data_IF_072544087757
#
_entry.id   IF_072544087757
#
_cell.length_a   1.000
_cell.length_b   1.000
_cell.length_c   1.000
_cell.angle_alpha   90.00
_cell.angle_beta   90.00
_cell.angle_gamma   90.00
#
_symmetry.space_group_name_H-M   'P 1'
#
loop_
_entity.id
_entity.type
_entity.pdbx_description
1 polymer ?
#
# COMPACT_ATOMS: atom_id res chain seq x y z
N UNK A 1 -9.26 18.30 14.25
CA UNK A 1 -8.47 17.05 14.13
C UNK A 1 -7.68 17.41 13.06
N UNK A 2 -6.47 17.57 13.58
CA UNK A 2 -5.05 17.80 12.52
C UNK A 2 -4.18 16.91 12.34
N UNK A 3 -3.86 17.10 10.66
CA UNK A 3 -3.45 15.92 10.52
C UNK A 3 -2.22 16.35 9.33
N UNK A 4 -0.96 15.67 9.09
CA UNK A 4 -0.63 15.58 7.71
C UNK A 4 -0.26 14.90 6.44
N UNK A 5 -0.55 14.46 6.16
CA UNK A 5 -0.27 13.42 4.72
C UNK A 5 0.72 13.89 4.22
N UNK A 6 1.58 13.07 4.06
CA UNK A 6 3.04 12.82 3.00
C UNK A 6 2.75 11.69 2.18
N UNK A 7 3.70 12.25 0.80
CA UNK A 7 4.06 10.99 -0.20
C UNK A 7 4.52 9.53 0.32
N UNK A 8 3.88 8.55 0.65
CA UNK A 8 4.50 7.09 0.92
C UNK A 8 6.03 7.10 0.15
N UNK A 9 6.85 6.37 1.01
CA UNK A 9 8.46 6.69 0.75
C UNK A 9 8.87 5.04 0.41
N UNK A 10 9.87 4.36 -0.09
CA UNK A 10 10.09 2.92 -0.11
C UNK A 10 10.38 2.11 1.00
N UNK A 11 10.78 3.22 2.06
CA UNK A 11 10.46 2.69 3.25
C UNK A 11 9.47 2.67 4.33
N UNK A 12 8.70 2.95 3.95
CA UNK A 12 7.46 2.44 4.00
C UNK A 12 6.19 1.12 4.16
N UNK A 13 7.29 0.56 3.05
CA UNK A 13 6.81 -0.74 2.93
C UNK A 13 6.12 -1.55 4.12
N UNK A 14 6.52 -1.72 5.15
CA UNK A 14 5.86 -2.29 6.36
C UNK A 14 5.08 -1.66 6.86
N UNK A 15 4.97 -0.16 6.94
CA UNK A 15 3.56 0.41 7.41
C UNK A 15 2.59 0.27 5.95
N UNK A 16 2.88 -0.20 5.04
CA UNK A 16 1.42 -0.84 3.59
C UNK A 16 1.51 -2.05 4.34
N UNK A 17 2.18 -2.94 4.47
CA UNK A 17 1.67 -4.07 4.73
C UNK A 17 0.59 -4.46 6.26
N UNK A 18 0.76 -3.27 7.41
CA UNK A 18 -0.04 -3.30 8.16
C UNK A 18 -1.01 -2.73 7.70
N UNK A 19 -1.46 -1.62 6.79
CA UNK A 19 -2.43 -0.75 6.15
C UNK A 19 -2.96 -2.10 5.76
N UNK A 20 -2.66 -3.12 4.87
CA UNK A 20 -3.43 -3.67 3.94
C UNK A 20 -4.03 -4.70 4.88
N UNK A 21 -2.82 -5.52 6.12
CA UNK A 21 -3.89 -6.63 6.89
C UNK A 21 -4.81 -5.70 7.93
N UNK A 22 -5.05 -4.29 8.26
CA UNK A 22 -5.81 -3.73 8.90
C UNK A 22 -7.60 -3.09 7.68
N UNK A 23 -6.92 -3.02 6.45
CA UNK A 23 -8.01 -2.93 5.60
C UNK A 23 -8.89 -4.40 4.95
N UNK A 24 -8.14 -5.64 4.93
CA UNK A 24 -8.91 -6.60 5.17
C UNK A 24 -9.36 -7.39 6.28
N UNK A 25 -8.83 -6.95 7.49
CA UNK A 25 -9.29 -7.37 8.31
C UNK A 25 -11.09 -6.44 8.75
N UNK A 26 -10.88 -5.47 8.53
CA UNK A 26 -12.22 -4.61 8.54
C UNK A 26 -13.45 -5.64 7.63
N UNK A 27 -13.21 -5.71 6.36
CA UNK A 27 -13.89 -6.28 5.82
C UNK A 27 -14.98 -8.04 6.62
N UNK A 28 -14.05 -8.30 7.68
CA UNK A 28 -14.32 -9.65 7.73
C UNK A 28 -15.36 -9.00 9.62
N UNK A 29 -16.98 -9.18 9.65
CA UNK A 29 -17.57 -8.81 11.01
C UNK A 29 -17.26 -9.50 12.03
N UNK A 30 -16.75 -10.88 11.32
CA UNK A 30 -17.10 -12.08 12.49
C UNK A 30 -15.56 -12.79 12.82
N UNK A 31 -14.58 -12.79 11.92
CA UNK A 31 -13.47 -13.31 12.56
C UNK A 31 -12.31 -12.49 11.54
N UNK A 32 -11.42 -11.83 12.28
CA UNK A 32 -10.36 -11.43 12.03
C UNK A 32 -9.56 -12.64 11.23
N UNK A 33 -9.13 -12.45 10.07
CA UNK A 33 -8.16 -13.12 9.16
C UNK A 33 -6.67 -13.58 9.95
N UNK A 34 -6.18 -14.76 9.55
CA UNK A 34 -5.11 -15.14 10.11
C UNK A 34 -4.00 -13.56 8.89
N UNK A 35 -2.62 -13.08 9.90
CA UNK A 35 -1.89 -12.19 9.14
C UNK A 35 -1.60 -12.54 7.96
N UNK A 36 -1.46 -14.11 7.73
CA UNK A 36 -0.77 -14.59 6.48
C UNK A 36 -1.59 -14.63 5.43
N UNK A 37 -2.98 -13.69 5.58
CA UNK A 37 -3.76 -13.16 4.24
C UNK A 37 -2.93 -12.30 3.52
N UNK A 38 -2.23 -11.63 3.91
CA UNK A 38 -1.90 -10.55 3.21
C UNK A 38 -0.36 -10.65 2.26
N UNK A 39 0.34 -12.37 2.97
CA UNK A 39 1.28 -12.71 1.82
C UNK A 39 0.76 -13.62 0.53
N UNK A 40 -0.55 -13.37 0.48
CA UNK A 40 -1.34 -14.22 -0.54
C UNK A 40 -0.69 -13.41 -2.01
N UNK A 41 -1.00 -13.65 -3.17
CA UNK A 41 -0.42 -13.31 -3.98
C UNK A 41 -1.30 -11.93 -4.60
N UNK A 42 -2.97 -12.54 -3.97
CA UNK A 42 -3.81 -11.30 -5.01
C UNK A 42 -3.74 -9.96 -3.93
N UNK A 43 -2.87 -10.04 -2.91
CA UNK A 43 -3.09 -9.45 -2.04
C UNK A 43 -1.67 -8.41 -2.15
N UNK A 44 -0.99 -9.59 -1.53
CA UNK A 44 0.96 -8.96 -1.69
C UNK A 44 1.31 -8.14 -2.77
N UNK A 45 0.78 -8.29 -3.65
CA UNK A 45 1.27 -7.29 -4.75
C UNK A 45 1.03 -6.07 -5.04
N UNK A 46 0.52 -5.57 -3.99
CA UNK A 46 -0.04 -4.00 -4.38
C UNK A 46 1.31 -3.58 -2.81
N UNK A 47 2.13 -4.18 -2.10
CA UNK A 47 2.91 -3.99 -1.06
C UNK A 47 4.20 -4.29 -1.33
N UNK A 48 4.52 -5.74 -2.10
CA UNK A 48 5.29 -6.14 -1.43
C UNK A 48 6.54 -5.12 -2.54
N UNK A 49 7.64 -4.98 -2.27
CA UNK A 49 9.11 -4.50 -2.66
C UNK A 49 8.28 -3.08 -2.87
N UNK A 50 7.90 -2.37 -2.27
CA UNK A 50 7.38 -0.78 -2.60
C UNK A 50 8.50 0.06 -2.83
N UNK A 51 8.06 1.18 -3.24
CA UNK A 51 9.04 2.26 -3.92
C UNK A 51 9.68 1.92 -5.34
N UNK A 52 9.01 0.95 -6.21
CA UNK A 52 9.02 0.45 -7.54
C UNK A 52 8.79 1.81 -8.58
N UNK A 53 9.27 2.03 -9.53
CA UNK A 53 8.71 2.65 -10.86
C UNK A 53 6.84 2.49 -10.85
N UNK A 54 6.06 3.36 -11.06
CA UNK A 54 4.74 3.45 -10.72
C UNK A 54 4.10 3.49 -9.39
N UNK A 55 4.59 3.10 -8.10
CA UNK A 55 4.08 2.98 -7.23
C UNK A 55 4.15 4.71 -6.97
N UNK A 56 2.90 5.01 -6.36
CA UNK A 56 2.37 5.87 -5.67
C UNK A 56 1.07 6.27 -4.64
N UNK A 57 1.49 6.88 -3.69
CA UNK A 57 0.23 7.10 -2.64
C UNK A 57 1.13 8.08 -1.45
N UNK A 58 -0.30 7.71 -0.49
CA UNK A 58 0.20 8.92 0.60
C UNK A 58 -0.57 8.33 1.75
N UNK A 59 0.25 8.69 3.25
CA UNK A 59 0.07 8.52 4.25
C UNK A 59 -0.22 9.82 5.24
N UNK A 60 -1.31 9.51 5.70
CA UNK A 60 -2.00 9.96 7.33
C UNK A 60 -1.38 10.39 8.46
N UNK A 61 -0.98 11.07 9.11
CA UNK A 61 -0.50 10.73 10.05
C UNK A 61 -0.96 12.16 11.31
N UNK A 62 -1.54 11.72 12.44
CA UNK A 62 -2.10 12.70 13.55
C UNK A 62 -1.10 13.63 13.54
N UNK A 63 -1.23 15.09 13.95
CA UNK A 63 -0.22 16.41 13.87
C UNK A 63 0.69 16.12 14.99
N UNK A 64 -0.20 15.83 16.43
CA UNK A 64 0.04 15.81 17.64
C UNK A 64 0.91 14.41 18.18
N UNK A 65 0.79 13.45 18.03
CA UNK A 65 1.55 12.18 18.09
C UNK A 65 2.25 11.46 17.02
N UNK A 66 1.80 11.56 15.58
CA UNK A 66 2.31 11.38 14.64
C UNK A 66 2.14 10.07 14.62
N UNK A 67 0.58 9.39 14.94
CA UNK A 67 0.01 8.17 14.72
C UNK A 67 -0.41 8.17 13.71
N UNK A 68 -0.65 6.94 12.96
CA UNK A 68 -1.08 6.36 11.56
C UNK A 68 -2.63 6.64 11.37
N UNK A 69 -2.92 7.59 10.83
CA UNK A 69 -4.69 7.72 10.06
C UNK A 69 -5.44 6.92 9.58
N UNK A 70 -4.21 6.29 8.31
CA UNK A 70 -4.54 5.87 7.22
C UNK A 70 -3.49 6.10 6.40
N UNK A 71 -3.80 5.31 5.17
CA UNK A 71 -2.96 5.35 3.64
C UNK A 71 -3.30 4.75 2.65
N UNK A 72 -3.26 5.61 1.40
CA UNK A 72 -3.79 5.17 0.03
C UNK A 72 -2.49 5.06 -0.48
N UNK A 73 -2.71 4.05 -1.53
CA UNK A 73 -1.67 3.93 -2.50
C UNK A 73 -2.33 3.14 -3.63
N UNK A 74 -1.77 3.30 -4.91
CA UNK A 74 -1.70 2.51 -6.17
C UNK A 74 -0.60 2.19 -6.81
N UNK A 75 -0.19 0.88 -7.31
CA UNK A 75 0.44 0.65 -8.27
C UNK A 75 0.29 0.77 -10.09
N UNK A 76 0.80 1.16 -10.40
CA UNK A 76 0.31 1.78 -12.18
C UNK A 76 1.30 0.37 -12.40
N UNK A 77 0.76 -0.72 -13.70
CA UNK A 77 1.25 -1.46 -14.50
C UNK A 77 2.55 -0.83 -15.18
N UNK A 78 3.45 -0.99 -15.11
CA UNK A 78 4.07 -0.23 -16.13
C UNK A 78 4.36 -1.25 -17.86
N UNK A 79 3.36 -0.76 -18.65
CA UNK A 79 3.57 -1.05 -19.61
C UNK A 79 4.64 -1.26 -20.34
N UNK A 80 5.49 -1.90 -20.72
CA UNK A 80 6.61 -2.09 -21.64
C UNK A 80 6.30 -1.18 -23.10
N UNK A 81 6.60 -0.02 -22.89
CA UNK A 81 5.87 0.11 -24.45
C UNK A 81 7.83 0.41 -24.95
N UNK A 82 8.57 -0.07 -25.44
CA UNK A 82 9.79 -0.13 -26.07
C UNK A 82 9.76 -1.38 -27.26
N UNK A 83 8.58 -2.38 -27.56
CA UNK A 83 8.59 -3.09 -28.99
C UNK A 83 8.80 -2.16 -29.81
N UNK A 84 9.93 -2.06 -30.34
CA UNK A 84 9.57 -1.44 -32.23
C UNK A 84 8.31 -1.93 -33.00
N UNK A 85 7.62 -1.04 -34.10
CA UNK A 85 6.86 -2.21 -34.54
C UNK A 85 7.68 -3.12 -35.49
N UNK A 86 7.02 -4.66 -35.45
CA UNK A 86 7.85 -5.45 -36.56
C UNK A 86 7.29 -4.77 -37.97
N UNK A 87 8.40 -4.57 -38.23
CA UNK A 87 8.35 -4.24 -39.86
C UNK A 87 7.95 -5.45 -41.04
#
# INVERSE_FOLDING_TARGET
MDYVIRPLVAEDEALLWEMLYQGLSSLHKQKRPSREIVHRPDFSRYVEGWGRPGDAGFVANDKKDGSLLGAVWLRQPIHKTDAPPEL
#
